data_IF_476357992080
#
_entry.id   IF_476357992080
#
_cell.length_a   1.000
_cell.length_b   1.000
_cell.length_c   1.000
_cell.angle_alpha   90.00
_cell.angle_beta   90.00
_cell.angle_gamma   90.00
#
_symmetry.space_group_name_H-M   'P 1'
#
loop_
_entity.id
_entity.type
_entity.pdbx_description
1 polymer ?
#
# COMPACT_ATOMS: atom_id res chain seq x y z
N UNK A 1 3.78 -42.48 -27.80
CA UNK A 1 4.89 -41.02 -28.34
C UNK A 1 4.55 -40.35 -26.85
N UNK A 2 5.37 -39.92 -26.44
CA UNK A 2 4.94 -38.82 -24.81
C UNK A 2 5.31 -37.67 -25.60
N UNK A 3 4.35 -36.52 -25.87
CA UNK A 3 4.30 -35.15 -26.01
C UNK A 3 5.19 -34.05 -24.87
N UNK A 4 6.29 -33.92 -24.53
CA UNK A 4 6.85 -33.10 -23.79
C UNK A 4 5.96 -31.92 -24.20
N UNK A 5 4.49 -31.29 -23.53
CA UNK A 5 4.55 -29.47 -23.28
C UNK A 5 5.46 -28.53 -22.89
N UNK A 6 5.97 -28.58 -23.13
CA UNK A 6 7.23 -26.97 -22.71
C UNK A 6 6.49 -26.20 -22.81
N UNK A 7 5.99 -26.22 -21.51
CA UNK A 7 5.30 -24.38 -21.04
C UNK A 7 6.25 -23.53 -20.63
N UNK A 8 6.58 -23.03 -21.82
CA UNK A 8 7.60 -21.54 -21.68
C UNK A 8 6.62 -21.01 -20.66
N UNK A 9 7.37 -20.57 -19.79
CA UNK A 9 7.12 -19.90 -18.48
C UNK A 9 7.64 -18.35 -19.28
N UNK A 10 6.49 -17.53 -19.74
CA UNK A 10 7.20 -16.68 -20.38
C UNK A 10 7.37 -15.53 -19.04
N UNK A 11 8.54 -14.60 -18.95
CA UNK A 11 8.21 -13.79 -17.65
C UNK A 11 7.38 -12.66 -17.69
N UNK A 12 6.24 -13.23 -16.78
CA UNK A 12 5.49 -11.71 -16.37
C UNK A 12 6.10 -11.05 -15.77
N UNK A 13 5.93 -9.60 -16.82
CA UNK A 13 5.96 -8.12 -16.69
C UNK A 13 4.99 -7.99 -15.42
N UNK A 14 5.82 -7.66 -14.51
CA UNK A 14 5.17 -6.81 -13.23
C UNK A 14 3.73 -6.01 -13.59
N UNK A 15 2.57 -5.68 -12.84
CA UNK A 15 1.46 -4.93 -13.27
C UNK A 15 2.27 -3.35 -13.16
N UNK A 16 1.46 -2.33 -14.02
CA UNK A 16 1.61 -1.12 -13.57
C UNK A 16 1.13 -0.79 -12.53
N UNK A 17 1.41 0.11 -11.72
CA UNK A 17 0.95 0.76 -10.82
C UNK A 17 0.52 2.04 -11.34
N UNK A 18 -1.26 2.25 -11.28
CA UNK A 18 -1.69 3.43 -11.53
C UNK A 18 -1.99 4.64 -10.57
N UNK A 19 -1.16 5.86 -10.79
CA UNK A 19 -0.99 6.88 -10.18
C UNK A 19 -2.86 7.18 -10.36
N UNK A 20 -3.81 7.43 -10.84
CA UNK A 20 -5.05 7.86 -10.53
C UNK A 20 -5.90 7.08 -9.72
N UNK A 21 -5.53 5.45 -9.86
CA UNK A 21 -6.30 4.77 -8.81
C UNK A 21 -5.35 4.62 -7.73
N UNK A 22 -4.43 5.43 -7.33
CA UNK A 22 -3.43 5.63 -6.21
C UNK A 22 -4.37 6.81 -5.44
N UNK A 23 -4.82 8.03 -6.46
CA UNK A 23 -5.18 9.16 -5.54
C UNK A 23 -7.33 8.71 -5.16
N UNK A 24 -7.27 7.50 -6.05
CA UNK A 24 -8.32 7.74 -5.61
C UNK A 24 -8.97 6.88 -4.26
N UNK A 25 -7.80 5.58 -4.26
CA UNK A 25 -8.38 4.46 -3.37
C UNK A 25 -7.32 3.95 -2.83
N UNK A 26 -6.17 4.28 -2.98
CA UNK A 26 -4.70 4.63 -1.75
C UNK A 26 -4.79 5.77 -0.69
N UNK A 27 -4.36 6.81 -1.87
CA UNK A 27 -4.13 8.11 -0.93
C UNK A 27 -5.61 8.31 0.44
N UNK A 28 -7.01 8.35 -0.13
CA UNK A 28 -7.32 8.75 1.18
C UNK A 28 -6.93 7.10 2.19
N UNK A 29 -6.46 6.40 2.16
CA UNK A 29 -6.20 5.15 3.63
C UNK A 29 -5.29 5.66 4.18
N UNK A 30 -4.48 6.53 3.84
CA UNK A 30 -2.96 7.37 4.45
C UNK A 30 -3.64 8.15 5.01
N UNK A 31 -5.16 8.39 4.83
CA UNK A 31 -5.44 10.43 5.47
C UNK A 31 -6.75 9.78 5.94
N UNK A 32 -6.72 8.41 6.07
CA UNK A 32 -7.85 7.84 7.13
C UNK A 32 -7.85 8.21 8.33
N UNK A 33 -9.08 8.46 9.20
CA UNK A 33 -8.61 8.35 10.99
C UNK A 33 -9.11 7.24 11.31
N UNK A 34 -8.41 6.15 11.63
CA UNK A 34 -9.28 5.17 12.49
C UNK A 34 -9.60 5.11 13.99
N UNK A 35 -10.74 4.91 14.79
CA UNK A 35 -11.13 4.66 16.00
C UNK A 35 -9.47 4.07 16.72
N UNK A 36 -8.87 4.94 17.62
CA UNK A 36 -7.82 4.40 18.55
C UNK A 36 -6.51 4.20 18.02
N UNK A 37 -6.60 4.69 16.56
CA UNK A 37 -5.32 4.70 15.75
C UNK A 37 -4.77 6.42 15.20
N UNK A 38 -3.45 6.64 15.12
CA UNK A 38 -3.57 8.11 13.93
C UNK A 38 -3.51 7.57 12.97
N UNK A 39 -3.74 9.15 12.21
CA UNK A 39 -3.64 8.63 10.94
C UNK A 39 -2.54 8.40 10.17
N UNK A 40 -2.13 7.28 8.85
CA UNK A 40 -0.93 7.38 8.61
C UNK A 40 0.13 8.29 8.51
N UNK A 41 -0.16 9.05 7.93
CA UNK A 41 0.96 10.60 7.70
C UNK A 41 1.18 11.83 8.62
N UNK A 42 0.31 11.22 10.05
CA UNK A 42 0.94 11.92 10.97
C UNK A 42 2.46 11.42 11.79
N UNK A 43 2.53 9.80 11.82
CA UNK A 43 3.44 9.37 12.03
C UNK A 43 4.81 9.50 10.72
N UNK A 44 4.21 8.86 9.91
CA UNK A 44 4.75 8.87 8.39
C UNK A 44 5.10 10.33 7.25
N UNK A 45 5.08 11.40 8.57
CA UNK A 45 5.32 12.91 7.80
C UNK A 45 6.98 13.33 8.23
N UNK A 46 7.24 12.77 9.05
CA UNK A 46 8.81 12.59 9.58
C UNK A 46 9.39 11.33 10.25
N UNK A 47 10.49 11.72 10.59
CA UNK A 47 11.50 10.41 10.85
C UNK A 47 11.19 9.45 11.02
N UNK A 48 10.86 8.93 9.42
CA UNK A 48 10.58 7.31 9.04
C UNK A 48 11.47 7.38 7.23
N UNK A 49 11.62 5.98 7.36
CA UNK A 49 12.14 5.84 6.26
C UNK A 49 11.12 5.97 4.82
N UNK A 50 9.32 5.47 5.33
CA UNK A 50 8.61 5.97 4.46
C UNK A 50 7.71 7.19 5.13
N UNK A 51 7.87 8.10 3.76
CA UNK A 51 7.74 9.60 4.33
C UNK A 51 6.98 10.13 3.44
N UNK A 52 5.58 10.43 3.75
CA UNK A 52 4.46 10.99 3.37
C UNK A 52 5.18 12.39 3.58
N UNK A 53 4.63 13.15 2.37
CA UNK A 53 4.28 14.76 2.57
C UNK A 53 3.36 15.56 3.60
N UNK A 54 3.45 16.36 4.03
CA UNK A 54 2.77 16.41 5.61
C UNK A 54 1.55 17.12 5.06
N UNK A 55 0.53 16.95 5.50
CA UNK A 55 -0.71 17.81 5.10
C UNK A 55 -0.94 18.47 5.51
N UNK A 56 -1.48 19.87 4.68
CA UNK A 56 -0.98 21.10 5.31
C UNK A 56 -2.13 21.92 6.16
N UNK A 57 -2.21 23.02 7.45
CA UNK A 57 -2.96 22.53 8.11
C UNK A 57 -4.91 23.39 7.34
N UNK A 58 -5.89 22.22 8.09
CA UNK A 58 -7.16 22.62 7.21
C UNK A 58 -7.33 22.06 5.87
N UNK A 59 -6.42 21.40 5.11
CA UNK A 59 -6.70 20.39 3.87
C UNK A 59 -7.06 19.03 4.94
N UNK A 60 -7.84 18.53 3.91
CA UNK A 60 -8.52 17.19 3.99
C UNK A 60 -7.61 16.69 3.07
N UNK A 61 -7.81 16.85 1.82
CA UNK A 61 -6.31 16.31 0.73
C UNK A 61 -5.27 17.09 0.47
N UNK A 62 -4.21 15.89 -0.18
CA UNK A 62 -3.27 16.67 -1.18
C UNK A 62 -3.51 17.70 -2.08
N UNK A 63 -2.00 18.16 -2.42
CA UNK A 63 -2.34 18.74 -4.09
C UNK A 63 -1.79 17.64 -4.99
N UNK A 64 -2.38 17.51 -6.17
CA UNK A 64 -1.41 16.77 -7.06
C UNK A 64 -0.14 16.73 -7.20
N UNK A 65 0.55 17.55 -6.80
CA UNK A 65 1.71 17.50 -6.57
C UNK A 65 2.68 16.93 -5.80
N UNK A 66 1.83 17.10 -4.23
CA UNK A 66 2.11 16.85 -3.05
C UNK A 66 1.63 14.92 -3.22
N UNK A 67 0.50 14.58 -4.34
CA UNK A 67 0.03 12.94 -4.16
C UNK A 67 1.31 12.25 -5.03
N UNK A 68 1.71 13.21 -6.45
CA UNK A 68 2.68 12.34 -6.95
C UNK A 68 4.02 12.45 -6.19
N UNK A 69 4.25 12.62 -5.41
CA UNK A 69 5.84 12.25 -4.29
C UNK A 69 5.32 11.76 -2.91
N UNK A 70 3.72 11.41 -2.73
CA UNK A 70 3.35 10.29 -1.86
C UNK A 70 3.40 9.05 -3.08
N UNK A 71 3.21 9.01 -3.88
CA UNK A 71 2.72 7.99 -5.22
C UNK A 71 4.37 7.43 -4.93
N UNK A 72 5.18 8.63 -5.59
CA UNK A 72 6.60 7.77 -5.85
C UNK A 72 7.11 7.15 -4.67
N UNK A 73 7.17 7.86 -3.37
CA UNK A 73 7.26 6.89 -1.55
C UNK A 73 6.47 5.71 -1.96
N UNK A 74 5.10 5.58 -1.70
CA UNK A 74 4.74 4.33 -1.93
C UNK A 74 5.21 3.64 -2.78
N UNK A 75 5.28 3.87 -3.69
CA UNK A 75 6.00 2.59 -5.11
C UNK A 75 6.79 2.02 -4.12
N UNK A 76 8.03 2.80 -3.14
CA UNK A 76 9.34 2.30 -2.81
C UNK A 76 9.07 0.98 -1.69
N UNK A 77 7.89 0.72 -1.59
CA UNK A 77 7.11 0.11 -0.20
C UNK A 77 5.83 -1.18 -0.40
N UNK A 78 6.05 -1.09 -2.16
CA UNK A 78 5.37 -2.15 -2.66
C UNK A 78 6.23 -2.75 -3.49
N UNK A 79 5.79 -3.80 -4.05
CA UNK A 79 6.09 -5.13 -5.08
C UNK A 79 5.41 -5.16 -5.03
N UNK A 80 4.86 -4.33 -7.10
CA UNK A 80 3.87 -4.51 -7.66
C UNK A 80 3.77 -6.30 -8.15
N UNK A 81 2.38 -6.62 -8.19
CA UNK A 81 2.02 -7.73 -8.59
C UNK A 81 2.24 -8.82 -7.24
N UNK A 82 2.49 -8.39 -5.61
CA UNK A 82 2.52 -9.07 -4.97
C UNK A 82 2.41 -8.21 -3.81
N UNK A 83 0.99 -8.53 -3.45
CA UNK A 83 0.54 -7.76 -2.22
C UNK A 83 1.50 -8.43 -0.64
N UNK A 84 1.70 -9.64 -0.69
CA UNK A 84 2.15 -10.40 0.55
C UNK A 84 3.44 -10.21 0.42
N UNK A 85 4.17 -9.50 -0.32
CA UNK A 85 5.57 -9.08 -0.60
C UNK A 85 5.80 -7.66 -0.17
N UNK A 86 4.60 -6.89 -0.35
CA UNK A 86 4.52 -5.35 0.06
C UNK A 86 4.39 -4.59 1.31
N UNK A 87 5.76 -4.17 1.85
CA UNK A 87 5.55 -3.58 3.45
C UNK A 87 4.55 -2.60 3.40
N UNK A 88 4.30 -1.90 2.63
CA UNK A 88 2.78 -0.83 2.83
C UNK A 88 1.91 -1.97 3.49
N UNK A 89 1.33 -3.26 3.10
CA UNK A 89 -0.27 -3.92 3.27
C UNK A 89 0.62 -4.79 4.19
N UNK A 90 2.00 -5.21 4.69
CA UNK A 90 2.73 -6.05 5.83
C UNK A 90 2.73 -5.16 7.38
N UNK A 91 3.50 -4.32 7.02
CA UNK A 91 3.42 -2.84 7.89
C UNK A 91 2.22 -3.36 9.23
N UNK A 92 1.38 -2.88 8.62
CA UNK A 92 0.10 -2.42 9.30
C UNK A 92 -0.98 -3.60 9.82
N UNK A 93 -0.49 -4.83 9.15
CA UNK A 93 -1.05 -6.59 9.23
C UNK A 93 -1.20 -6.64 10.79
N UNK A 94 -2.00 -7.46 11.47
CA UNK A 94 -1.56 -8.29 12.33
C UNK A 94 -0.46 -9.29 12.05
N UNK A 95 0.25 -9.37 12.99
CA UNK A 95 0.77 -10.35 12.75
C UNK A 95 0.76 -11.93 12.33
N UNK A 96 -0.52 -12.45 13.44
CA UNK A 96 -1.35 -13.53 13.26
C UNK A 96 -2.17 -13.49 11.39
N UNK A 97 -2.40 -12.82 11.10
CA UNK A 97 -2.65 -12.87 9.35
C UNK A 97 -1.27 -12.73 8.42
N UNK A 98 0.04 -12.84 9.34
CA UNK A 98 1.10 -12.26 8.18
C UNK A 98 1.72 -11.19 8.08
N UNK A 99 1.87 -10.05 8.96
CA UNK A 99 1.97 -9.15 9.25
C UNK A 99 3.18 -8.98 9.84
N UNK A 100 3.90 -8.21 9.60
CA UNK A 100 5.35 -7.51 10.70
C UNK A 100 4.74 -8.02 12.43
N UNK A 101 5.85 -7.96 12.99
CA UNK A 101 5.47 -8.55 14.31
C UNK A 101 5.37 -6.83 15.28
N UNK A 102 6.27 -6.01 14.72
CA UNK A 102 6.61 -4.96 15.43
C UNK A 102 6.49 -3.66 14.20
N UNK A 103 5.24 -3.27 14.67
CA UNK A 103 5.12 -1.73 13.97
C UNK A 103 4.50 -0.84 14.92
N UNK A 104 5.31 0.60 15.54
CA UNK A 104 5.02 1.25 16.22
C UNK A 104 3.89 1.95 16.37
N UNK A 105 3.23 1.87 15.18
CA UNK A 105 1.51 2.65 14.61
C UNK A 105 1.18 1.79 14.90
N UNK A 106 1.03 0.82 15.78
CA UNK A 106 -0.25 -1.06 15.99
C UNK A 106 -0.64 -1.01 14.56
N UNK A 107 -1.53 -2.35 14.65
CA UNK A 107 -2.07 -3.31 13.70
C UNK A 107 -3.11 -2.17 13.39
N UNK A 108 -3.45 -1.84 11.78
CA UNK A 108 -4.25 -1.60 11.26
C UNK A 108 -5.75 -2.17 11.19
N UNK A 109 -5.39 -3.57 10.58
CA UNK A 109 -6.19 -4.22 9.63
C UNK A 109 -5.67 -5.76 10.61
N UNK A 110 -6.75 -6.30 10.40
CA UNK A 110 -6.65 -8.07 11.83
C UNK A 110 -6.44 -9.10 10.54
N UNK A 111 -7.06 -9.03 9.59
CA UNK A 111 -7.34 -9.91 8.77
C UNK A 111 -6.87 -9.74 7.17
N UNK A 112 -6.43 -9.88 6.20
CA UNK A 112 -6.72 -9.93 4.92
C UNK A 112 -7.61 -9.39 4.03
N UNK A 113 -8.43 -10.28 4.40
CA UNK A 113 -10.13 -10.09 4.68
C UNK A 113 -10.49 -8.30 4.42
N UNK A 114 -9.76 -7.91 5.32
CA UNK A 114 -10.19 -6.29 5.58
C UNK A 114 -10.36 -5.55 4.35
N UNK A 115 -11.39 -4.68 4.33
CA UNK A 115 -12.03 -3.99 2.46
C UNK A 115 -11.18 -3.26 2.77
N UNK A 116 -10.12 -2.28 3.63
CA UNK A 116 -8.98 -1.54 3.46
C UNK A 116 -7.49 -2.20 2.80
N UNK A 117 -7.38 -3.53 3.40
CA UNK A 117 -6.35 -4.21 3.07
C UNK A 117 -6.65 -4.69 1.80
N UNK A 118 -7.86 -4.94 1.27
CA UNK A 118 -8.17 -5.64 -0.12
C UNK A 118 -7.78 -4.75 -1.09
N UNK A 119 -8.50 -3.37 -0.51
CA UNK A 119 -8.04 -2.29 -1.56
C UNK A 119 -7.07 -2.20 -2.42
N UNK A 120 -5.80 -1.92 -1.33
CA UNK A 120 -4.49 -1.59 -1.32
C UNK A 120 -3.89 -2.88 -2.58
N UNK A 121 -4.27 -4.28 -1.77
CA UNK A 121 -3.71 -5.56 -2.86
C UNK A 121 -4.55 -5.70 -4.15
N UNK A 122 -5.97 -5.25 -4.50
CA UNK A 122 -6.28 -4.42 -5.61
C UNK A 122 -5.37 -3.89 -6.49
N UNK A 123 -5.17 -2.73 -5.91
CA UNK A 123 -4.09 -1.80 -6.45
C UNK A 123 -2.56 -2.43 -6.93
N UNK A 124 -1.91 -2.88 -5.15
CA UNK A 124 -0.79 -3.23 -6.17
C UNK A 124 -0.71 -4.48 -7.17
N UNK A 125 -1.87 -5.44 -7.47
CA UNK A 125 -2.13 -6.02 -8.59
C UNK A 125 -2.69 -5.18 -9.48
N UNK A 126 -2.55 -4.08 -9.66
CA UNK A 126 -2.66 -3.37 -11.13
C UNK A 126 -4.35 -3.01 -11.18
N UNK A 127 -4.82 -3.04 -9.95
CA UNK A 127 -6.33 -2.36 -9.89
C UNK A 127 -6.29 -1.01 -11.05
N UNK A 128 -7.65 -0.50 -11.10
CA UNK A 128 -7.39 0.63 -11.35
C UNK A 128 -8.88 0.99 -11.08
#
# INVERSE_FOLDING_TARGET
MWFIVFLLLWPQTPPELDFNAYRAHVEPLLLEKRPGHARCVVCHSTGTAFRLQPLPKGQAAYSEEASRKNFDMVKKFVRAGHPDESRLLLMPLAHEAGGTEFHPGGKHWETRDDPEWKTLADWVNGGR
#
